data_IF_878196154299
#
_entry.id   IF_878196154299
#
_cell.length_a   1.000
_cell.length_b   1.000
_cell.length_c   1.000
_cell.angle_alpha   90.00
_cell.angle_beta   90.00
_cell.angle_gamma   90.00
#
_symmetry.space_group_name_H-M   'P 1'
#
loop_
_entity.id
_entity.type
_entity.pdbx_description
1 polymer ?
#
# COMPACT_ATOMS: atom_id res chain seq x y z
N UNK A 1 13.57 23.16 -5.27
CA UNK A 1 15.00 22.96 -4.37
C UNK A 1 15.06 21.69 -5.01
N UNK A 2 16.37 21.39 -5.27
CA UNK A 2 16.78 19.82 -5.14
C UNK A 2 16.66 18.97 -3.77
N UNK A 3 16.50 17.73 -3.51
CA UNK A 3 16.47 17.06 -2.20
C UNK A 3 17.86 16.77 -1.89
N UNK A 4 18.58 16.70 -0.50
CA UNK A 4 19.80 16.53 -0.36
C UNK A 4 19.60 14.82 0.05
N UNK A 5 19.15 14.64 0.57
CA UNK A 5 18.25 13.01 0.67
C UNK A 5 16.91 12.82 0.38
N UNK A 6 16.75 11.35 -0.06
CA UNK A 6 15.44 11.03 -0.12
C UNK A 6 14.39 11.27 1.05
N UNK A 7 14.61 11.54 2.49
CA UNK A 7 14.09 11.85 3.25
C UNK A 7 14.02 12.99 3.29
N UNK A 8 14.40 13.86 2.57
CA UNK A 8 13.28 15.20 2.40
C UNK A 8 12.05 15.14 1.73
N UNK A 9 11.54 14.46 1.09
CA UNK A 9 10.71 13.97 0.91
C UNK A 9 9.60 14.51 1.80
N UNK A 10 9.79 14.05 2.70
CA UNK A 10 8.75 13.95 4.63
C UNK A 10 9.76 14.78 5.33
N UNK A 11 10.72 15.13 5.04
CA UNK A 11 11.32 15.94 6.66
C UNK A 11 11.82 17.49 5.68
N UNK A 12 10.75 18.02 5.46
CA UNK A 12 10.57 19.29 5.43
C UNK A 12 11.32 20.24 6.19
N UNK A 13 11.43 21.56 5.36
CA UNK A 13 12.60 22.55 6.40
C UNK A 13 12.07 22.65 7.29
N UNK A 14 10.47 23.10 7.53
CA UNK A 14 9.93 22.36 9.26
C UNK A 14 9.74 22.00 9.99
N UNK A 15 9.78 20.45 8.99
CA UNK A 15 9.95 19.51 9.99
C UNK A 15 11.50 19.69 10.77
N UNK A 16 12.38 19.33 9.71
CA UNK A 16 14.20 19.66 10.20
C UNK A 16 14.07 20.70 11.49
N UNK A 17 13.36 21.88 11.59
CA UNK A 17 13.10 22.91 12.24
C UNK A 17 12.74 22.09 13.77
N UNK A 18 11.67 21.79 13.52
CA UNK A 18 10.97 20.77 14.90
C UNK A 18 11.96 20.00 15.29
N UNK A 19 12.69 19.21 14.66
CA UNK A 19 13.41 18.32 14.77
C UNK A 19 14.65 19.06 15.78
N UNK A 20 14.67 20.10 15.26
CA UNK A 20 15.95 20.78 16.08
C UNK A 20 15.74 21.45 17.28
N UNK A 21 14.54 21.78 17.45
CA UNK A 21 13.80 22.43 19.00
C UNK A 21 13.55 20.86 19.91
N UNK A 22 13.28 19.99 19.22
CA UNK A 22 12.79 18.83 19.89
C UNK A 22 14.32 17.59 20.22
N UNK A 23 15.33 18.23 19.74
CA UNK A 23 16.16 17.38 19.71
C UNK A 23 17.21 15.94 19.49
N UNK A 24 16.25 15.88 18.40
CA UNK A 24 16.47 14.87 17.34
C UNK A 24 16.74 15.11 16.46
N UNK A 25 17.34 16.11 15.63
CA UNK A 25 17.92 16.46 14.40
C UNK A 25 19.06 15.64 14.08
N UNK A 26 19.80 15.48 15.19
CA UNK A 26 21.54 15.25 14.53
C UNK A 26 20.90 13.84 14.04
N UNK A 27 20.16 12.74 15.47
CA UNK A 27 20.14 11.64 14.80
C UNK A 27 19.13 11.49 13.27
N UNK A 28 18.74 12.20 13.14
CA UNK A 28 18.33 12.26 11.69
C UNK A 28 18.75 12.65 10.66
N UNK A 29 19.89 13.75 10.42
CA UNK A 29 20.54 13.58 10.10
C UNK A 29 21.84 12.68 9.56
N UNK A 30 22.05 12.18 10.83
CA UNK A 30 22.85 10.45 10.45
C UNK A 30 22.34 9.99 10.04
N UNK A 31 20.99 9.56 9.92
CA UNK A 31 20.77 8.25 9.36
C UNK A 31 20.48 8.89 7.92
N UNK A 32 19.86 9.75 7.62
CA UNK A 32 19.90 10.81 5.99
C UNK A 32 21.26 10.52 5.11
N UNK A 33 22.43 10.76 5.88
CA UNK A 33 23.65 10.69 5.52
C UNK A 33 23.99 8.78 5.38
N UNK A 34 23.99 7.88 6.07
CA UNK A 34 24.12 7.12 6.15
C UNK A 34 23.63 5.51 5.76
N UNK A 35 22.16 6.09 5.64
CA UNK A 35 21.15 5.06 5.05
C UNK A 35 19.58 5.77 5.22
N UNK A 36 19.59 6.67 3.92
CA UNK A 36 18.52 7.59 3.19
C UNK A 36 17.38 6.14 3.34
N UNK A 37 16.29 7.15 3.16
CA UNK A 37 15.10 5.79 3.05
C UNK A 37 15.16 5.40 1.23
N UNK A 38 14.95 4.42 0.87
CA UNK A 38 15.44 3.42 0.10
C UNK A 38 14.46 4.38 -1.29
N UNK A 39 14.69 4.09 -2.41
CA UNK A 39 14.30 4.67 -3.56
C UNK A 39 13.94 4.24 -4.58
N UNK A 40 14.07 2.94 -4.61
CA UNK A 40 13.91 1.41 -5.41
C UNK A 40 12.86 0.24 -4.17
N UNK A 41 12.29 -0.03 -5.32
CA UNK A 41 11.19 -1.27 -4.98
C UNK A 41 12.32 -2.51 -4.50
N UNK A 42 12.73 -2.63 -3.32
CA UNK A 42 13.63 -3.86 -3.37
C UNK A 42 12.60 -5.44 -3.32
N UNK A 43 13.06 -6.36 -3.71
CA UNK A 43 12.55 -7.59 -3.55
C UNK A 43 11.71 -7.96 -2.43
N UNK A 44 12.24 -7.59 -1.56
CA UNK A 44 11.30 -7.78 -0.07
C UNK A 44 10.14 -6.65 -0.15
N UNK A 45 9.99 -5.75 -0.96
CA UNK A 45 9.09 -4.80 -0.68
C UNK A 45 7.83 -5.23 -1.91
N UNK A 46 8.75 -5.82 -2.92
CA UNK A 46 7.90 -6.42 -4.10
C UNK A 46 6.96 -7.61 -3.27
N UNK A 47 7.57 -8.27 -2.54
CA UNK A 47 6.86 -9.25 -1.97
C UNK A 47 5.80 -8.64 -1.38
N UNK A 48 6.54 -8.14 -0.31
CA UNK A 48 5.19 -7.37 0.58
C UNK A 48 4.00 -6.82 -0.08
N UNK A 49 4.28 -5.88 -1.31
CA UNK A 49 3.04 -5.22 -2.23
C UNK A 49 2.59 -6.44 -3.19
N UNK A 50 2.50 -7.50 -3.54
CA UNK A 50 2.18 -8.64 -4.15
C UNK A 50 1.44 -9.73 -3.21
N UNK A 51 1.74 -9.23 -1.82
CA UNK A 51 0.39 -9.95 -0.79
C UNK A 51 -0.69 -9.09 -0.72
N UNK A 52 -0.54 -7.70 -0.94
CA UNK A 52 -1.60 -6.57 0.04
C UNK A 52 -3.30 -6.64 -0.75
N UNK A 53 -3.99 -6.51 -0.03
CA UNK A 53 -5.67 -7.15 -0.73
C UNK A 53 -5.86 -5.70 -0.34
N UNK A 54 -5.24 -4.71 0.19
CA UNK A 54 -5.86 -3.37 0.57
C UNK A 54 -4.79 -1.95 0.34
N UNK A 55 -4.55 -0.91 0.52
CA UNK A 55 -4.25 -0.41 0.44
C UNK A 55 -4.89 1.36 0.28
N UNK A 56 -4.35 2.11 1.32
CA UNK A 56 -5.09 4.22 1.04
C UNK A 56 -3.72 4.55 0.20
N UNK A 57 -4.47 5.73 -0.64
CA UNK A 57 -3.66 6.38 -1.58
C UNK A 57 -4.11 7.72 -1.07
N UNK A 58 -3.45 8.95 -0.53
CA UNK A 58 -3.22 10.10 -0.17
C UNK A 58 -2.80 10.80 -1.29
N UNK A 59 -3.74 11.89 -2.11
CA UNK A 59 -3.55 12.61 -2.81
C UNK A 59 -3.87 14.03 -2.08
N UNK A 60 -3.15 15.47 -3.17
CA UNK A 60 -3.53 16.87 -2.78
C UNK A 60 -4.38 17.41 -3.50
N UNK A 61 -5.14 18.49 -3.73
CA UNK A 61 -5.09 19.62 -4.72
C UNK A 61 -3.86 20.39 -4.46
N UNK A 62 -3.85 20.99 -5.69
CA UNK A 62 -2.65 22.28 -6.05
C UNK A 62 -2.73 23.19 -4.63
N UNK A 63 -3.33 23.36 -3.68
CA UNK A 63 -3.64 24.50 -2.95
C UNK A 63 -3.51 23.53 -1.74
N UNK A 64 -2.94 21.97 -1.52
CA UNK A 64 -2.36 21.23 -0.57
C UNK A 64 -4.31 20.85 0.34
N UNK A 65 -5.21 20.89 -0.31
CA UNK A 65 -6.49 20.02 0.65
C UNK A 65 -6.23 18.32 0.27
N UNK A 66 -5.55 17.95 1.48
CA UNK A 66 -5.55 16.45 1.53
C UNK A 66 -6.87 15.62 1.04
N UNK A 67 -6.54 14.41 0.70
CA UNK A 67 -7.52 13.77 0.32
C UNK A 67 -6.87 12.00 0.52
N UNK A 68 -7.89 11.45 1.29
CA UNK A 68 -7.62 9.94 1.28
C UNK A 68 -8.57 9.14 0.76
N UNK A 69 -8.24 7.97 -0.35
CA UNK A 69 -8.81 6.86 -0.76
C UNK A 69 -8.20 5.54 -0.55
N UNK A 70 -9.85 4.19 0.19
CA UNK A 70 -9.03 3.42 0.46
C UNK A 70 -9.23 2.90 -1.55
N UNK A 71 -8.41 1.46 -1.42
CA UNK A 71 -8.32 1.07 -2.75
C UNK A 71 -8.24 -0.43 -2.35
N UNK A 72 -8.97 -1.56 -2.49
CA UNK A 72 -9.18 -2.66 -2.57
C UNK A 72 -9.18 -3.51 -3.56
N UNK A 73 -8.75 -4.72 -3.42
CA UNK A 73 -8.86 -5.60 -4.53
C UNK A 73 -7.76 -7.34 -4.34
N UNK A 74 -7.81 -7.86 -4.93
CA UNK A 74 -7.37 -9.23 -4.93
C UNK A 74 -5.69 -9.34 -4.72
N UNK A 75 -4.77 -9.84 -4.02
CA UNK A 75 -4.09 -9.74 -3.82
C UNK A 75 -2.54 -9.92 -4.89
N UNK A 76 -2.35 -8.58 -4.99
CA UNK A 76 -1.17 -8.84 -6.50
C UNK A 76 -1.89 -7.22 -7.55
N UNK A 77 -3.19 -6.78 -7.11
CA UNK A 77 -4.10 -5.31 -7.71
C UNK A 77 -2.66 -4.36 -7.96
N UNK A 78 -1.75 -3.90 -6.98
CA UNK A 78 -0.86 -3.36 -6.86
C UNK A 78 0.48 -3.86 -7.37
N UNK A 79 0.22 -3.42 -8.84
CA UNK A 79 1.66 -4.22 -9.05
C UNK A 79 3.18 -3.75 -9.36
N UNK A 80 4.03 -3.77 -9.33
CA UNK A 80 5.41 -3.73 -9.63
C UNK A 80 5.71 -3.83 -10.35
N UNK A 81 5.87 -2.46 -11.46
CA UNK A 81 6.29 -2.63 -12.82
C UNK A 81 7.29 -2.61 -13.10
N UNK A 82 8.46 -1.71 -12.41
CA UNK A 82 9.50 -1.93 -12.32
C UNK A 82 10.59 -1.55 -10.51
N UNK A 83 11.98 -1.50 -11.26
CA UNK A 83 12.39 -1.24 -9.24
C UNK A 83 12.41 0.53 -9.20
N UNK A 84 11.20 1.37 -9.94
CA UNK A 84 11.15 2.57 -9.97
C UNK A 84 9.85 3.05 -9.92
N UNK A 85 8.74 1.98 -10.28
CA UNK A 85 7.93 2.35 -10.67
C UNK A 85 6.39 1.33 -9.90
N UNK A 86 5.27 1.18 -9.76
CA UNK A 86 4.20 1.11 -9.39
C UNK A 86 2.97 1.43 -9.95
N UNK A 87 2.07 0.42 -10.47
CA UNK A 87 0.68 0.86 -11.03
C UNK A 87 -0.25 0.02 -10.71
N UNK A 88 -1.50 0.38 -11.40
CA UNK A 88 -2.47 -0.49 -10.57
C UNK A 88 -3.92 0.02 -11.81
N UNK A 89 -4.58 -0.69 -11.66
CA UNK A 89 -6.23 -0.60 -12.39
C UNK A 89 -7.48 0.19 -11.64
N UNK A 90 -7.54 1.14 -12.75
CA UNK A 90 -8.92 1.98 -12.03
C UNK A 90 -9.67 1.83 -12.65
N UNK A 91 -11.02 1.61 -12.03
CA UNK A 91 -12.01 1.51 -12.39
C UNK A 91 -13.48 2.74 -12.40
N UNK A 92 -14.16 2.61 -13.26
CA UNK A 92 -15.95 3.19 -12.80
C UNK A 92 -15.93 2.66 -11.33
N UNK A 93 -15.93 4.15 -10.97
CA UNK A 93 -16.50 4.37 -9.29
C UNK A 93 -18.04 5.09 -9.32
N UNK A 94 -17.91 5.21 -8.08
CA UNK A 94 -18.74 6.73 -7.62
C UNK A 94 -18.58 8.40 -8.60
N UNK A 95 -17.80 8.04 -9.48
CA UNK A 95 -17.63 9.47 -10.24
C UNK A 95 -17.66 10.78 -9.55
N UNK A 96 -16.84 10.36 -8.65
CA UNK A 96 -16.38 11.85 -7.84
C UNK A 96 -15.11 12.46 -8.10
N UNK A 97 -14.33 11.30 -8.94
CA UNK A 97 -12.87 11.85 -9.59
C UNK A 97 -11.89 12.56 -9.20
N UNK A 98 -12.18 12.38 -7.80
CA UNK A 98 -11.53 13.49 -6.98
C UNK A 98 -9.94 13.13 -7.06
N UNK A 99 -9.31 11.83 -6.89
CA UNK A 99 -7.80 11.66 -7.15
C UNK A 99 -7.81 11.77 -8.68
N UNK A 100 -8.10 12.11 -9.36
CA UNK A 100 -7.90 12.06 -10.67
C UNK A 100 -7.50 13.77 -11.11
N UNK A 101 -8.81 14.63 -10.69
CA UNK A 101 -8.65 16.20 -10.42
C UNK A 101 -7.51 16.25 -9.54
N UNK A 102 -7.11 15.87 -8.47
CA UNK A 102 -6.06 16.47 -7.52
C UNK A 102 -4.81 15.63 -8.81
N UNK A 103 -4.45 14.48 -9.18
CA UNK A 103 -3.48 14.49 -9.93
C UNK A 103 -3.29 15.00 -10.90
N UNK A 104 -3.98 15.49 -11.45
CA UNK A 104 -3.81 16.57 -12.82
C UNK A 104 -2.92 17.83 -12.78
N UNK A 105 -3.59 18.63 -11.24
CA UNK A 105 -2.83 19.59 -11.12
C UNK A 105 -1.69 19.37 -9.72
N UNK A 106 -1.38 18.18 -9.41
CA UNK A 106 -0.44 17.65 -8.25
C UNK A 106 0.11 16.68 -8.38
N UNK A 107 0.98 15.85 -8.90
CA UNK A 107 1.17 15.08 -9.41
C UNK A 107 1.26 14.02 -7.83
N UNK A 108 1.94 14.34 -6.46
CA UNK A 108 2.38 13.97 -5.17
C UNK A 108 1.54 13.25 -5.12
N UNK A 109 1.91 11.84 -4.25
CA UNK A 109 1.07 10.71 -3.53
C UNK A 109 1.65 10.20 -2.71
N UNK A 110 1.21 9.50 -1.86
CA UNK A 110 1.75 8.63 -0.94
C UNK A 110 0.78 7.33 -1.05
N UNK A 111 1.32 6.35 -0.70
CA UNK A 111 0.57 5.04 -0.57
C UNK A 111 0.77 4.54 0.92
N UNK A 112 -0.15 4.44 1.62
CA UNK A 112 0.00 3.52 2.80
C UNK A 112 -0.27 2.19 2.84
N UNK A 113 0.61 1.24 3.22
CA UNK A 113 0.03 -0.21 3.24
C UNK A 113 0.10 -0.41 4.28
N UNK A 114 -0.60 -1.68 4.80
CA UNK A 114 -0.37 -2.30 5.98
C UNK A 114 -1.05 -3.83 6.28
N UNK A 115 0.06 -4.13 6.55
CA UNK A 115 0.12 -5.57 6.92
C UNK A 115 -0.36 -6.15 8.38
N UNK A 116 -1.62 -6.14 8.30
CA UNK A 116 -2.10 -6.38 10.17
C UNK A 116 -1.82 -7.85 10.38
N UNK A 117 -1.83 -8.92 9.64
CA UNK A 117 -1.28 -10.04 10.33
C UNK A 117 0.08 -10.17 10.52
N UNK A 118 1.37 -9.74 10.40
CA UNK A 118 2.30 -9.26 10.39
C UNK A 118 3.22 -8.14 11.31
N UNK A 119 1.84 -6.86 11.52
CA UNK A 119 1.92 -5.93 11.84
C UNK A 119 2.91 -5.01 11.79
N UNK A 120 2.97 -4.79 9.94
CA UNK A 120 4.15 -4.17 8.88
C UNK A 120 3.38 -3.19 8.70
N UNK A 121 3.93 -1.94 7.90
CA UNK A 121 3.16 -0.74 7.53
C UNK A 121 4.37 -0.20 7.03
N UNK A 122 4.10 0.13 5.27
CA UNK A 122 4.88 0.92 4.69
C UNK A 122 4.23 2.16 3.99
N UNK A 123 5.11 3.10 3.68
CA UNK A 123 4.63 4.16 3.39
C UNK A 123 5.55 4.53 2.38
N UNK A 124 4.93 4.64 0.98
CA UNK A 124 5.14 4.78 -0.46
C UNK A 124 5.27 6.37 -0.71
N UNK A 125 6.05 7.39 -1.37
CA UNK A 125 5.95 8.30 -0.98
C UNK A 125 6.14 8.46 -2.86
N UNK A 126 5.81 9.43 -3.68
CA UNK A 126 5.91 8.93 -4.80
C UNK A 126 5.20 10.26 -6.05
N UNK A 127 5.38 10.59 -6.83
CA UNK A 127 4.23 11.16 -8.12
C UNK A 127 3.64 10.32 -8.93
N UNK A 128 2.26 10.09 -9.06
CA UNK A 128 1.60 9.45 -9.86
C UNK A 128 0.72 10.39 -10.80
N UNK A 129 0.82 9.51 -12.31
CA UNK A 129 -0.01 10.13 -13.21
C UNK A 129 -1.01 9.20 -13.81
N UNK A 130 -2.29 9.38 -13.87
CA UNK A 130 -3.32 8.83 -14.86
C UNK A 130 -3.06 8.49 -16.48
N UNK A 131 -3.00 7.13 -16.66
CA UNK A 131 -2.58 6.87 -18.11
C UNK A 131 -3.92 5.97 -18.61
N UNK A 132 -5.25 6.96 -19.66
CA UNK A 132 -6.02 6.42 -20.29
C UNK A 132 -6.29 6.15 -22.18
N UNK A 133 -4.86 6.43 -22.43
CA UNK A 133 -4.61 6.27 -23.67
C UNK A 133 -3.95 5.21 -24.29
N UNK A 134 -3.56 4.46 -23.64
CA UNK A 134 -3.11 2.97 -22.88
C UNK A 134 -3.13 1.78 -22.54
N UNK A 135 -4.34 1.08 -23.58
CA UNK A 135 -4.96 0.26 -23.29
C UNK A 135 -4.10 -0.68 -22.59
N UNK A 136 -2.45 -0.76 -23.60
CA UNK A 136 -1.92 -1.71 -23.09
C UNK A 136 -1.61 -2.24 -21.82
N UNK A 137 -1.35 -1.29 -21.62
CA UNK A 137 -1.15 -0.56 -19.53
C UNK A 137 -2.12 -0.95 -18.51
N UNK A 138 -3.12 -0.73 -19.55
CA UNK A 138 -4.32 -0.71 -18.59
C UNK A 138 -4.73 -2.41 -18.62
N UNK A 139 -4.44 -2.93 -19.44
CA UNK A 139 -4.81 -4.47 -19.50
C UNK A 139 -3.22 -5.35 -18.80
N UNK A 140 -2.42 -4.56 -18.56
CA UNK A 140 -1.32 -5.65 -17.92
C UNK A 140 -1.20 -5.11 -16.07
N UNK A 141 -2.03 -4.30 -16.11
CA UNK A 141 -2.53 -3.89 -14.92
C UNK A 141 -3.67 -4.47 -14.22
N UNK A 142 -4.80 -5.31 -15.22
CA UNK A 142 -5.63 -5.95 -14.63
C UNK A 142 -5.56 -7.09 -13.93
N UNK A 143 -6.22 -7.72 -13.33
CA UNK A 143 -6.23 -8.74 -12.46
C UNK A 143 -6.85 -9.70 -13.75
N UNK A 144 -5.90 -11.49 -13.91
CA UNK A 144 -6.64 -12.17 -14.62
C UNK A 144 -7.99 -12.76 -14.01
N UNK A 145 -9.12 -12.60 -14.62
CA UNK A 145 -10.10 -13.29 -14.10
C UNK A 145 -11.23 -12.15 -13.54
N UNK A 146 -10.97 -10.72 -13.68
CA UNK A 146 -11.28 -9.83 -13.12
C UNK A 146 -12.70 -9.62 -13.67
N UNK A 147 -13.43 -9.35 -13.64
CA UNK A 147 -15.20 -9.89 -13.76
C UNK A 147 -15.50 -7.66 -14.44
N UNK A 148 -14.46 -6.46 -13.81
CA UNK A 148 -14.95 -5.42 -14.09
C UNK A 148 -13.69 -4.54 -15.44
N UNK A 149 -14.57 -3.99 -16.00
CA UNK A 149 -13.71 -3.37 -16.91
C UNK A 149 -12.66 -2.25 -16.57
N UNK A 150 -11.42 -2.21 -16.62
CA UNK A 150 -10.87 -1.01 -16.32
C UNK A 150 -10.85 0.00 -17.17
N UNK A 151 -10.94 1.44 -15.97
CA UNK A 151 -11.44 2.54 -17.08
C UNK A 151 -9.59 3.32 -17.52
N UNK A 152 -9.01 3.12 -16.69
CA UNK A 152 -7.52 3.81 -16.84
C UNK A 152 -6.63 3.44 -15.72
N UNK A 153 -5.24 3.62 -15.83
CA UNK A 153 -4.23 3.11 -15.13
C UNK A 153 -3.55 4.06 -14.25
N UNK A 154 -3.33 4.14 -12.79
CA UNK A 154 -2.49 5.36 -11.89
C UNK A 154 -1.45 4.45 -12.15
N UNK A 155 0.10 5.25 -12.50
CA UNK A 155 1.38 4.58 -12.08
C UNK A 155 1.96 5.76 -11.20
N UNK A 156 2.76 5.60 -10.61
CA UNK A 156 3.35 5.79 -9.49
C UNK A 156 5.01 5.53 -9.87
N UNK A 157 5.62 6.80 -9.83
CA UNK A 157 7.19 6.76 -9.89
C UNK A 157 7.63 7.17 -8.08
N UNK A 158 8.25 6.04 -7.80
CA UNK A 158 8.39 6.15 -6.31
C UNK A 158 9.79 6.93 -6.10
N UNK A 159 9.71 7.99 -5.35
CA UNK A 159 10.59 8.74 -4.77
C UNK A 159 11.56 8.43 -3.46
N UNK A 160 10.45 7.85 -2.59
CA UNK A 160 11.19 6.98 -1.22
C UNK A 160 9.97 6.49 -0.79
N UNK A 161 10.57 5.07 0.08
CA UNK A 161 9.82 4.11 1.22
C UNK A 161 10.50 3.91 2.23
N UNK A 162 9.77 3.62 3.57
CA UNK A 162 9.41 3.24 4.68
C UNK A 162 9.38 2.37 5.46
N UNK A 163 9.84 1.92 6.36
CA UNK A 163 9.17 0.99 7.35
C UNK A 163 8.81 1.43 8.55
N UNK A 164 7.69 1.58 9.14
CA UNK A 164 7.70 2.16 10.41
C UNK A 164 7.73 0.99 11.40
N UNK A 165 8.20 1.34 12.54
CA UNK A 165 7.58 0.65 13.75
C UNK A 165 6.49 -0.15 13.71
N UNK A 166 6.76 -1.87 14.19
CA UNK A 166 5.33 -2.79 14.09
C UNK A 166 4.46 -2.19 15.17
N UNK A 167 5.33 -1.67 16.37
CA UNK A 167 4.43 -1.41 17.53
C UNK A 167 2.91 -1.06 17.74
N UNK A 168 2.22 -1.31 17.87
CA UNK A 168 0.39 -0.98 18.26
C UNK A 168 -0.39 -1.02 17.28
N UNK A 169 0.20 -2.07 15.97
CA UNK A 169 -0.78 -2.63 14.71
C UNK A 169 -1.33 -3.85 15.38
N UNK A 170 -2.75 -3.80 15.53
CA UNK A 170 -3.46 -4.46 16.41
C UNK A 170 -3.66 -6.15 14.85
N UNK A 171 -2.74 -7.09 15.23
CA UNK A 171 -3.23 -7.85 14.79
C UNK A 171 -4.74 -8.86 14.36
N UNK A 172 -5.20 -8.46 13.19
CA UNK A 172 -6.58 -9.08 12.50
C UNK A 172 -6.12 -10.43 11.78
N UNK A 173 -6.74 -11.48 11.76
CA UNK A 173 -6.97 -12.29 10.26
C UNK A 173 -8.32 -11.86 9.22
N UNK A 174 -8.10 -11.97 8.08
CA UNK A 174 -8.94 -12.32 6.97
C UNK A 174 -10.26 -13.21 7.49
N UNK A 175 -11.47 -12.78 7.36
CA UNK A 175 -12.80 -12.89 7.73
C UNK A 175 -12.98 -14.43 7.17
N UNK A 176 -12.43 -14.57 5.66
CA UNK A 176 -12.64 -15.94 5.23
C UNK A 176 -11.33 -16.51 5.37
N UNK A 177 -10.64 -16.50 5.71
CA UNK A 177 -9.44 -17.33 6.36
C UNK A 177 -9.97 -17.72 7.59
N UNK A 178 -10.38 -16.97 8.01
CA UNK A 178 -11.45 -17.37 9.62
C UNK A 178 -12.41 -18.75 9.35
N UNK A 179 -13.12 -18.29 8.35
CA UNK A 179 -14.26 -19.35 7.97
C UNK A 179 -13.76 -20.49 7.85
N UNK A 180 -13.07 -20.76 7.08
CA UNK A 180 -12.21 -22.06 6.11
C UNK A 180 -11.77 -22.49 7.51
N UNK A 181 -10.91 -21.99 8.39
CA UNK A 181 -10.16 -23.15 9.88
C UNK A 181 -11.71 -23.51 10.26
N UNK A 182 -12.70 -22.57 10.69
CA UNK A 182 -13.32 -23.20 11.86
C UNK A 182 -14.22 -24.55 10.82
N UNK A 183 -14.55 -24.05 9.32
CA UNK A 183 -15.17 -25.29 9.01
C UNK A 183 -14.09 -26.46 8.87
N UNK A 184 -12.99 -26.15 8.81
CA UNK A 184 -12.06 -27.46 9.22
C UNK A 184 -12.19 -27.90 10.52
N UNK A 185 -11.87 -27.30 11.32
CA UNK A 185 -12.28 -27.56 12.65
C UNK A 185 -13.41 -28.07 12.94
N UNK A 186 -14.65 -28.04 12.36
CA UNK A 186 -15.88 -28.22 12.50
C UNK A 186 -16.12 -29.61 11.78
N UNK A 187 -15.20 -29.90 10.64
CA UNK A 187 -15.81 -31.38 10.10
C UNK A 187 -14.79 -32.21 10.73
N UNK A 188 -13.80 -32.00 11.68
CA UNK A 188 -13.38 -32.88 12.08
C UNK A 188 -13.75 -32.85 13.72
N UNK A 189 -14.19 -32.44 14.30
CA UNK A 189 -15.17 -32.36 15.46
C UNK A 189 -16.35 -33.65 14.88
N UNK A 190 -16.93 -33.17 14.02
CA UNK A 190 -18.19 -34.37 13.59
C UNK A 190 -18.01 -35.79 12.89
N UNK A 191 -16.27 -35.84 12.29
CA UNK A 191 -15.89 -36.96 12.27
C UNK A 191 -15.46 -37.54 13.89
N UNK A 192 -14.96 -36.64 14.79
CA UNK A 192 -14.57 -37.67 15.73
C UNK A 192 -15.68 -37.99 16.92
N UNK A 193 -17.20 -37.05 17.06
CA UNK A 193 -18.38 -37.64 17.47
C UNK A 193 -18.83 -38.53 16.68
N UNK A 194 -18.85 -39.03 15.48
CA UNK A 194 -19.30 -39.98 14.83
C UNK A 194 -18.31 -41.20 15.05
N UNK A 195 -16.89 -40.94 15.19
CA UNK A 195 -16.49 -42.45 16.03
C UNK A 195 -16.57 -42.68 17.70
N UNK A 196 -16.72 -41.65 18.43
CA UNK A 196 -16.90 -41.88 19.75
C UNK A 196 -18.17 -42.44 19.75
N UNK A 197 -18.94 -42.24 19.39
CA UNK A 197 -20.33 -43.03 19.45
C UNK A 197 -20.70 -44.13 18.47
N UNK A 198 -19.32 -44.89 18.38
CA UNK A 198 -19.73 -46.46 18.45
C UNK A 198 -19.28 -46.72 19.18
N UNK A 199 -18.33 -46.28 20.13
CA UNK A 199 -17.88 -46.84 21.69
C UNK A 199 -18.82 -46.74 22.82
N UNK A 200 -19.94 -45.48 22.44
CA UNK A 200 -21.07 -45.64 23.73
C UNK A 200 -21.34 -46.90 23.43
N UNK A 201 -21.87 -47.64 24.87
CA UNK A 201 -23.11 -49.26 24.69
C UNK A 201 -23.93 -48.33 24.81
#
# INVERSE_FOLDING_TARGET
MARDSSMDVAFTPAVKAVQNAKGSREIYARMAASQPWPTRVTPDLAGFIRRQTSFFLGTASADGQPYIQHRGGPAGFLKVLNPTQLGFADFAGNKQYITLGNLSENPRVILFLIDYENARRVKIWGKARVAEDDPALVERLHIAGGRRRAERAIILDVEAWDVNCPQHIPRRIDADRVAELLEERDARIAALEAELARYRP
#
